data_IF_836800052188
#
_entry.id   IF_836800052188
#
_cell.length_a   1.000
_cell.length_b   1.000
_cell.length_c   1.000
_cell.angle_alpha   90.00
_cell.angle_beta   90.00
_cell.angle_gamma   90.00
#
_symmetry.space_group_name_H-M   'P 1'
#
loop_
_entity.id
_entity.type
_entity.pdbx_description
1 polymer ?
#
# COMPACT_ATOMS: atom_id res chain seq x y z
N UNK A 1 10.62 -32.08 8.84
CA UNK A 1 10.24 -31.58 7.30
C UNK A 1 10.77 -30.39 6.89
N UNK A 2 11.72 -30.14 5.21
CA UNK A 2 12.12 -28.99 5.08
C UNK A 2 11.04 -28.60 4.02
N UNK A 3 10.25 -27.58 4.76
CA UNK A 3 8.83 -26.95 4.02
C UNK A 3 9.64 -26.11 2.75
N UNK A 4 9.68 -26.94 1.48
CA UNK A 4 9.79 -25.87 0.24
C UNK A 4 9.56 -24.33 0.39
N UNK A 5 10.37 -23.88 0.47
CA UNK A 5 10.33 -22.20 0.31
C UNK A 5 9.57 -21.86 -0.33
N UNK A 6 9.85 -22.19 -1.64
CA UNK A 6 9.08 -22.16 -3.11
C UNK A 6 7.81 -23.02 -3.62
N UNK A 7 6.51 -22.35 -2.93
CA UNK A 7 5.50 -22.82 -3.08
C UNK A 7 5.13 -21.76 -3.74
N UNK A 8 3.21 -22.74 -4.84
CA UNK A 8 2.60 -21.87 -5.67
C UNK A 8 2.62 -20.48 -4.98
N UNK A 9 2.21 -20.66 -3.21
CA UNK A 9 1.71 -19.18 -2.69
C UNK A 9 2.99 -18.55 -2.13
N UNK A 10 3.71 -19.03 -2.56
CA UNK A 10 5.28 -17.63 -1.85
C UNK A 10 5.28 -17.12 -3.11
N UNK A 11 5.35 -17.61 -4.51
CA UNK A 11 5.31 -16.90 -5.97
C UNK A 11 4.28 -15.96 -5.82
N UNK A 12 2.62 -16.28 -5.36
CA UNK A 12 1.90 -15.74 -5.45
C UNK A 12 1.91 -14.47 -4.50
N UNK A 13 2.32 -14.70 -3.22
CA UNK A 13 2.57 -13.64 -2.79
C UNK A 13 3.51 -12.70 -2.57
N UNK A 14 4.63 -12.84 -3.32
CA UNK A 14 6.05 -12.01 -3.26
C UNK A 14 5.49 -11.39 -4.58
N UNK A 15 4.67 -11.84 -5.95
CA UNK A 15 4.15 -11.14 -7.13
C UNK A 15 2.95 -9.90 -6.72
N UNK A 16 2.35 -10.43 -5.52
CA UNK A 16 1.12 -9.18 -4.94
C UNK A 16 1.44 -8.31 -4.07
N UNK A 17 2.92 -8.87 -3.27
CA UNK A 17 3.31 -7.99 -2.48
C UNK A 17 4.70 -7.14 -3.72
N UNK A 18 5.22 -7.42 -4.43
CA UNK A 18 5.85 -6.58 -5.31
C UNK A 18 4.97 -5.11 -6.03
N UNK A 19 3.88 -5.89 -6.71
CA UNK A 19 2.75 -4.95 -6.80
C UNK A 19 2.20 -4.16 -6.28
N UNK A 20 1.87 -4.16 -4.75
CA UNK A 20 1.25 -3.55 -3.75
C UNK A 20 2.30 -2.64 -3.84
N UNK A 21 4.01 -2.72 -3.47
CA UNK A 21 5.00 -1.81 -3.50
C UNK A 21 5.10 -1.34 -4.55
N UNK A 22 5.16 -1.56 -5.68
CA UNK A 22 5.20 -0.69 -6.93
C UNK A 22 4.19 0.69 -6.75
N UNK A 23 2.65 0.22 -6.93
CA UNK A 23 1.97 1.15 -6.77
C UNK A 23 1.98 2.34 -5.53
N UNK A 24 2.64 1.96 -5.03
CA UNK A 24 2.67 2.25 -3.60
C UNK A 24 3.57 3.16 -3.81
N UNK A 25 5.29 3.46 -4.09
CA UNK A 25 6.20 3.62 -4.63
C UNK A 25 5.78 5.14 -5.75
N UNK A 26 5.38 4.55 -7.00
CA UNK A 26 4.65 5.23 -7.62
C UNK A 26 3.88 6.59 -7.54
N UNK A 27 2.73 6.06 -6.37
CA UNK A 27 1.80 7.16 -5.78
C UNK A 27 2.91 8.02 -5.05
N UNK A 28 3.68 7.57 -3.93
CA UNK A 28 4.47 8.52 -3.60
C UNK A 28 5.05 9.24 -4.03
N UNK A 29 5.95 8.97 -5.45
CA UNK A 29 6.15 10.19 -6.03
C UNK A 29 5.30 10.88 -7.21
N UNK A 30 4.14 10.66 -7.01
CA UNK A 30 3.03 11.26 -8.25
C UNK A 30 2.50 12.06 -7.03
N UNK A 31 2.12 11.68 -6.11
CA UNK A 31 1.45 12.99 -5.38
C UNK A 31 2.49 14.06 -4.71
N UNK A 32 3.31 14.14 -4.64
CA UNK A 32 3.73 15.67 -4.55
C UNK A 32 4.36 16.35 -6.24
N UNK A 33 4.13 15.93 -6.86
CA UNK A 33 4.50 15.96 -8.49
C UNK A 33 2.63 16.88 -9.14
N UNK A 34 1.81 15.87 -8.30
CA UNK A 34 0.32 16.64 -8.84
C UNK A 34 0.13 17.77 -7.65
N UNK A 35 -0.09 17.62 -6.76
CA UNK A 35 0.04 18.74 -5.69
C UNK A 35 1.17 20.21 -6.15
N UNK A 36 2.31 19.86 -6.68
CA UNK A 36 3.33 21.31 -7.57
C UNK A 36 1.78 21.37 -8.95
N UNK A 37 1.82 20.52 -9.54
CA UNK A 37 1.52 20.86 -11.21
C UNK A 37 0.22 21.28 -11.43
N UNK A 38 -1.06 20.75 -10.63
CA UNK A 38 -2.13 20.79 -10.61
C UNK A 38 -2.94 21.49 -9.91
N UNK A 39 -2.32 22.06 -8.16
CA UNK A 39 -2.68 22.21 -7.41
C UNK A 39 -2.34 23.79 -7.34
N UNK A 40 -0.96 24.04 -7.66
CA UNK A 40 -0.14 25.09 -8.09
C UNK A 40 0.26 25.86 -6.87
N UNK A 41 0.43 24.51 -5.82
CA UNK A 41 0.58 24.48 -4.34
C UNK A 41 1.88 24.76 -3.92
N UNK A 42 2.64 25.97 -3.50
CA UNK A 42 4.23 26.20 -2.80
C UNK A 42 4.54 25.10 -2.23
N UNK A 43 6.05 24.17 -3.01
CA UNK A 43 6.81 23.29 -2.36
C UNK A 43 6.65 23.11 -1.03
N UNK A 44 6.98 23.94 0.12
CA UNK A 44 6.31 23.98 1.74
C UNK A 44 5.25 23.15 1.79
N UNK A 45 4.02 23.43 1.22
CA UNK A 45 2.99 22.74 0.95
C UNK A 45 2.59 21.21 0.30
N UNK A 46 3.24 21.10 -0.14
CA UNK A 46 3.82 19.98 -1.17
C UNK A 46 4.52 18.97 -0.22
N UNK A 47 5.36 19.20 0.66
CA UNK A 47 5.78 18.43 1.60
C UNK A 47 5.85 18.45 3.00
N UNK A 48 4.59 19.61 3.22
CA UNK A 48 3.84 18.68 4.42
C UNK A 48 2.78 17.87 4.28
N UNK A 49 2.24 17.89 3.61
CA UNK A 49 0.92 16.98 2.58
C UNK A 49 1.76 15.70 2.81
N UNK A 50 3.07 15.49 2.24
CA UNK A 50 3.83 14.33 1.64
C UNK A 50 4.08 13.50 3.41
N UNK A 51 4.35 14.66 3.81
CA UNK A 51 5.14 13.71 5.25
C UNK A 51 3.60 13.80 5.70
N UNK A 52 2.97 14.41 6.54
CA UNK A 52 1.97 13.74 6.58
C UNK A 52 0.85 12.12 6.43
N UNK A 53 1.54 12.17 5.49
CA UNK A 53 0.55 11.11 4.38
C UNK A 53 1.76 9.93 5.21
N UNK A 54 3.21 10.22 5.11
CA UNK A 54 3.87 9.28 5.44
C UNK A 54 3.83 9.10 6.83
N UNK A 55 3.58 10.27 8.01
CA UNK A 55 3.73 9.69 9.39
C UNK A 55 2.50 9.00 9.78
N UNK A 56 0.96 9.27 8.57
CA UNK A 56 0.05 8.46 9.47
C UNK A 56 0.07 6.84 8.71
N UNK A 57 1.11 6.66 7.33
CA UNK A 57 1.01 5.52 7.29
C UNK A 57 2.09 4.76 8.15
N UNK A 58 2.79 5.15 9.07
CA UNK A 58 3.76 4.51 9.78
C UNK A 58 3.15 4.47 11.20
N UNK A 59 2.13 4.92 11.26
CA UNK A 59 1.21 5.19 12.31
C UNK A 59 0.31 4.21 12.14
N UNK A 60 -0.25 3.78 10.75
CA UNK A 60 -1.20 2.38 10.75
C UNK A 60 -0.57 1.31 10.55
N UNK A 61 0.92 1.04 10.43
CA UNK A 61 1.61 -0.20 10.38
C UNK A 61 1.40 -1.10 11.45
N UNK A 62 2.07 -0.58 12.79
CA UNK A 62 1.73 -1.40 13.84
C UNK A 62 0.73 -2.17 13.97
N UNK A 63 -0.73 -1.39 13.59
CA UNK A 63 -1.92 -1.86 13.94
C UNK A 63 -2.54 -2.94 12.54
N UNK A 64 -1.75 -2.20 11.82
CA UNK A 64 -1.74 -3.72 10.19
C UNK A 64 -1.02 -4.84 10.51
N UNK A 65 0.11 -4.80 11.34
CA UNK A 65 1.39 -5.88 11.75
C UNK A 65 0.33 -6.51 12.89
N UNK A 66 -0.16 -6.22 13.57
CA UNK A 66 -0.71 -6.73 14.81
C UNK A 66 -1.84 -7.72 14.31
N UNK A 67 -3.05 -6.87 13.08
CA UNK A 67 -4.05 -7.46 12.64
C UNK A 67 -3.73 -8.86 11.99
N UNK A 68 -2.46 -8.77 11.07
CA UNK A 68 -1.69 -9.82 10.13
C UNK A 68 -1.43 -10.79 10.99
N UNK A 69 -0.81 -10.58 12.64
CA UNK A 69 -0.46 -11.62 13.65
C UNK A 69 -1.64 -12.17 14.37
N UNK A 70 -2.68 -11.58 14.19
CA UNK A 70 -3.85 -11.95 15.08
C UNK A 70 -4.94 -12.51 14.24
N UNK A 71 -4.99 -12.64 12.59
CA UNK A 71 -5.82 -13.32 12.18
C UNK A 71 -5.33 -14.10 11.03
N UNK A 72 -5.51 -15.49 10.89
CA UNK A 72 -5.11 -16.16 9.93
C UNK A 72 -4.62 -15.31 8.40
N UNK A 73 -2.99 -15.45 8.12
CA UNK A 73 -2.45 -14.81 6.80
C UNK A 73 -3.21 -14.24 5.59
N UNK A 74 -3.70 -16.17 5.46
CA UNK A 74 -4.80 -15.84 4.37
C UNK A 74 -6.03 -15.03 3.87
N UNK A 75 -6.72 -14.73 4.96
CA UNK A 75 -7.89 -14.31 5.15
C UNK A 75 -7.62 -12.72 4.87
N UNK A 76 -6.36 -12.33 5.59
CA UNK A 76 -6.05 -10.69 5.45
C UNK A 76 -5.72 -11.02 4.13
N UNK A 77 -4.95 -11.37 2.82
CA UNK A 77 -4.63 -11.16 2.17
C UNK A 77 -5.81 -11.11 0.67
N UNK A 78 -6.92 -11.90 1.23
CA UNK A 78 -8.25 -12.08 0.47
C UNK A 78 -8.63 -10.71 0.76
N UNK A 79 -9.28 -10.35 1.70
CA UNK A 79 -9.51 -9.35 2.22
C UNK A 79 -9.10 -7.95 1.83
N UNK A 80 -7.61 -8.15 2.08
CA UNK A 80 -6.89 -6.78 1.36
C UNK A 80 -6.79 -6.47 0.14
N UNK A 81 -7.01 -7.66 -0.72
CA UNK A 81 -6.99 -7.47 -2.63
C UNK A 81 -8.84 -7.12 -2.66
N UNK A 82 -9.37 -7.69 -2.24
CA UNK A 82 -10.85 -7.61 -2.46
C UNK A 82 -10.88 -5.76 -1.86
N UNK A 83 -10.59 -5.51 -0.76
CA UNK A 83 -10.80 -3.77 -0.74
C UNK A 83 -10.23 -3.18 -1.80
N UNK A 84 -8.55 -4.03 -2.17
CA UNK A 84 -8.14 -2.60 -2.98
C UNK A 84 -8.58 -3.07 -4.41
N UNK A 85 -9.41 -4.02 -4.73
CA UNK A 85 -10.27 -4.05 -5.51
C UNK A 85 -11.35 -3.16 -6.08
N UNK A 86 -12.15 -2.96 -4.76
CA UNK A 86 -13.03 -2.43 -4.51
C UNK A 86 -13.01 -0.63 -4.63
N UNK A 87 -11.92 -0.40 -4.08
CA UNK A 87 -11.20 1.03 -4.07
C UNK A 87 -10.57 1.26 -4.98
N UNK A 88 -10.40 0.65 -6.03
CA UNK A 88 -9.74 1.23 -7.10
C UNK A 88 -11.03 0.84 -8.61
N UNK A 89 -12.21 0.11 -8.87
CA UNK A 89 -12.89 -0.06 -9.14
C UNK A 89 -14.01 1.46 -8.87
N UNK A 90 -14.22 1.95 -7.37
CA UNK A 90 -14.66 2.72 -7.23
C UNK A 90 -14.00 4.54 -7.62
N UNK A 91 -12.98 3.91 -7.95
CA UNK A 91 -12.05 5.04 -8.59
C UNK A 91 -12.74 6.62 -9.54
N UNK A 92 -13.77 7.25 -9.88
CA UNK A 92 -14.54 7.26 -11.08
C UNK A 92 -13.16 8.29 -11.93
N UNK A 93 -13.34 7.36 -13.03
CA UNK A 93 -12.08 7.23 -14.23
C UNK A 93 -12.24 9.14 -14.88
#
# INVERSE_FOLDING_TARGET
>A
MKEKLWTKDFWAITIVSFIIFFVFYVLLTLLPIYIADRLHASADKAGLLVTCFLAAAIVIRPFAGQWVGKYSNKKILVLSSLAFLVITALYPV
#
